data_IF_623198379911
#
_entry.id   IF_623198379911
#
_cell.length_a   1.000
_cell.length_b   1.000
_cell.length_c   1.000
_cell.angle_alpha   90.00
_cell.angle_beta   90.00
_cell.angle_gamma   90.00
#
_symmetry.space_group_name_H-M   'P 1'
#
loop_
_entity.id
_entity.type
_entity.pdbx_description
1 polymer ?
#
# COMPACT_ATOMS: atom_id res chain seq x y z
N UNK A 1 1.41 -2.71 4.36
CA UNK A 1 1.23 -4.58 3.46
C UNK A 1 2.46 -4.90 3.84
N UNK A 2 2.23 -6.59 3.69
CA UNK A 2 3.69 -6.96 3.72
C UNK A 2 3.50 -7.38 2.05
N UNK A 3 5.49 -7.29 2.17
CA UNK A 3 5.74 -7.58 0.24
C UNK A 3 5.64 -8.64 0.17
N UNK A 4 4.99 -9.99 1.03
CA UNK A 4 4.96 -11.04 0.24
C UNK A 4 3.52 -11.27 -0.65
N UNK A 5 2.35 -9.64 -0.92
CA UNK A 5 1.52 -10.08 -1.59
C UNK A 5 1.82 -9.20 -2.77
N UNK A 6 3.05 -8.59 -2.51
CA UNK A 6 3.71 -7.57 -3.75
C UNK A 6 4.10 -8.52 -4.83
N UNK A 7 4.95 -9.60 -4.42
CA UNK A 7 5.53 -10.76 -4.60
C UNK A 7 4.54 -11.49 -5.63
N UNK A 8 3.53 -12.10 -4.72
CA UNK A 8 2.18 -12.79 -5.69
C UNK A 8 1.43 -12.22 -6.71
N UNK A 9 0.94 -10.77 -6.56
CA UNK A 9 1.07 -10.36 -7.60
C UNK A 9 1.55 -9.20 -8.41
N UNK A 10 3.57 -9.27 -8.82
CA UNK A 10 3.95 -8.46 -9.11
C UNK A 10 3.47 -8.10 -10.05
N UNK A 11 3.10 -8.44 -11.39
CA UNK A 11 2.60 -8.05 -12.78
C UNK A 11 1.74 -7.26 -12.26
N UNK A 12 0.57 -7.38 -11.74
CA UNK A 12 0.26 -6.54 -11.51
C UNK A 12 0.46 -5.09 -10.62
N UNK A 13 1.33 -4.77 -10.35
CA UNK A 13 2.09 -3.38 -9.81
C UNK A 13 3.07 -2.82 -11.16
N UNK A 14 3.02 -3.68 -12.48
CA UNK A 14 4.06 -3.12 -13.37
C UNK A 14 3.21 -1.38 -13.53
N UNK A 15 2.37 -1.64 -14.24
CA UNK A 15 1.87 -0.33 -14.74
C UNK A 15 2.27 1.33 -13.49
N UNK A 16 1.82 0.73 -11.80
CA UNK A 16 2.19 1.56 -11.05
C UNK A 16 3.52 1.81 -10.71
N UNK A 17 4.43 0.87 -11.23
CA UNK A 17 5.30 1.13 -10.76
C UNK A 17 6.34 1.84 -11.74
N UNK A 18 5.58 1.29 -13.28
CA UNK A 18 6.12 2.71 -14.21
C UNK A 18 5.55 3.96 -14.28
N UNK A 19 4.07 4.24 -13.80
CA UNK A 19 3.58 5.74 -13.12
C UNK A 19 4.82 6.22 -12.52
N UNK A 20 4.86 5.51 -11.20
CA UNK A 20 6.14 6.23 -10.31
C UNK A 20 7.80 6.49 -10.70
N UNK A 21 7.59 5.66 -11.74
CA UNK A 21 9.15 5.76 -12.08
C UNK A 21 9.28 5.14 -13.33
N UNK A 22 8.97 6.26 -14.28
CA UNK A 22 9.11 6.32 -15.93
C UNK A 22 9.97 5.82 -16.31
N UNK A 23 11.32 5.98 -16.10
CA UNK A 23 12.45 5.43 -16.71
C UNK A 23 12.82 3.86 -16.24
N UNK A 24 11.65 3.19 -15.91
CA UNK A 24 11.81 1.72 -15.58
C UNK A 24 11.34 1.04 -16.72
N UNK A 25 11.86 -0.40 -16.53
CA UNK A 25 11.57 -1.28 -17.95
C UNK A 25 11.01 -2.21 -17.14
N UNK A 26 9.79 -2.44 -18.03
CA UNK A 26 9.08 -3.88 -17.64
C UNK A 26 9.44 -5.08 -18.02
N UNK A 27 10.54 -5.30 -18.56
CA UNK A 27 11.64 -6.32 -18.98
C UNK A 27 12.58 -6.63 -17.58
N UNK A 28 12.80 -5.83 -17.27
CA UNK A 28 13.81 -5.31 -15.84
C UNK A 28 12.92 -5.76 -14.56
N UNK A 29 11.64 -5.35 -14.73
CA UNK A 29 10.77 -5.78 -13.40
C UNK A 29 9.93 -7.33 -13.70
N UNK A 30 9.72 -7.74 -14.78
CA UNK A 30 10.07 -9.57 -15.33
C UNK A 30 10.87 -10.42 -14.28
N UNK A 31 12.04 -9.61 -14.76
CA UNK A 31 13.12 -10.69 -14.48
C UNK A 31 13.43 -10.35 -12.80
N UNK A 32 12.91 -9.24 -12.59
CA UNK A 32 13.25 -9.40 -10.64
C UNK A 32 12.19 -10.15 -10.36
N UNK A 33 10.53 -10.25 -10.97
CA UNK A 33 9.84 -11.49 -10.27
C UNK A 33 9.89 -11.27 -8.70
N UNK A 34 9.57 -9.70 -8.37
CA UNK A 34 9.27 -9.76 -7.04
C UNK A 34 9.94 -9.76 -5.99
N UNK A 35 11.36 -9.67 -6.62
CA UNK A 35 12.13 -10.03 -5.11
C UNK A 35 12.61 -8.60 -4.49
N UNK A 36 12.14 -8.30 -3.27
CA UNK A 36 12.13 -7.43 -2.35
C UNK A 36 13.94 -6.46 -2.55
N UNK A 37 15.12 -7.35 -2.68
CA UNK A 37 16.10 -6.91 -2.58
C UNK A 37 16.58 -6.31 -4.21
N UNK A 38 16.27 -7.51 -5.42
CA UNK A 38 16.53 -6.91 -6.46
C UNK A 38 15.58 -5.36 -7.27
N UNK A 39 14.64 -5.29 -6.64
CA UNK A 39 14.04 -4.37 -6.80
C UNK A 39 14.17 -2.87 -6.14
N UNK A 40 14.93 -3.15 -5.06
CA UNK A 40 15.29 -1.97 -4.46
C UNK A 40 16.84 -1.69 -5.09
N UNK A 41 17.32 -2.92 -5.51
CA UNK A 41 18.81 -2.74 -6.18
C UNK A 41 18.64 -1.65 -7.03
N UNK A 42 17.50 -2.40 -7.95
CA UNK A 42 17.29 -1.46 -9.34
C UNK A 42 16.66 0.04 -9.45
N UNK A 43 15.60 0.11 -8.11
CA UNK A 43 15.32 1.54 -8.00
C UNK A 43 16.43 2.42 -7.89
N UNK A 44 17.47 2.13 -6.84
CA UNK A 44 18.56 2.80 -6.33
C UNK A 44 19.24 2.92 -7.60
N UNK A 45 19.66 2.17 -8.54
CA UNK A 45 20.40 2.42 -10.21
C UNK A 45 19.70 3.25 -10.84
N UNK A 46 18.27 3.12 -10.85
CA UNK A 46 17.51 3.81 -12.09
C UNK A 46 17.60 5.61 -11.30
N UNK A 47 17.49 5.53 -10.27
CA UNK A 47 17.44 6.98 -9.79
C UNK A 47 18.66 7.52 -8.95
N UNK A 48 19.62 6.25 -9.22
CA UNK A 48 21.01 7.32 -8.92
C UNK A 48 21.41 7.71 -7.35
N UNK A 49 20.49 6.90 -6.71
CA UNK A 49 20.69 6.94 -5.03
C UNK A 49 21.21 5.80 -4.21
N UNK A 50 21.39 5.82 -2.59
CA UNK A 50 21.81 4.66 -2.21
C UNK A 50 20.46 3.36 -2.14
N UNK A 51 20.88 2.36 -1.68
CA UNK A 51 19.73 1.19 -1.67
C UNK A 51 18.94 1.59 -0.24
N UNK A 52 19.34 2.50 0.63
CA UNK A 52 18.21 3.01 2.03
C UNK A 52 17.76 4.01 1.56
N UNK A 53 17.70 4.72 0.70
CA UNK A 53 17.07 6.07 0.43
C UNK A 53 16.30 5.21 -0.54
N UNK A 54 16.13 4.32 -1.61
CA UNK A 54 15.75 4.00 -2.52
C UNK A 54 14.55 2.78 -2.05
N UNK A 55 15.27 1.86 -0.67
CA UNK A 55 14.04 1.58 0.39
C UNK A 55 13.34 1.90 1.23
N UNK A 56 13.30 3.01 1.41
CA UNK A 56 12.44 3.80 1.99
C UNK A 56 11.86 4.64 1.17
N UNK A 57 11.96 4.99 0.18
CA UNK A 57 11.10 5.24 -1.29
C UNK A 57 10.09 4.29 -1.16
N UNK A 58 10.18 3.37 -1.47
CA UNK A 58 9.69 2.29 -2.19
C UNK A 58 8.69 1.79 -0.66
N UNK A 59 9.12 1.94 0.01
CA UNK A 59 8.12 1.81 1.42
C UNK A 59 6.93 3.03 1.89
N UNK A 60 7.61 4.06 1.51
CA UNK A 60 6.71 5.17 1.43
C UNK A 60 5.14 4.81 0.31
N UNK A 61 5.64 4.75 -0.98
CA UNK A 61 5.08 3.89 -2.30
C UNK A 61 4.09 3.50 -1.80
N UNK A 62 4.79 2.17 -1.30
CA UNK A 62 3.93 0.73 -0.97
C UNK A 62 2.72 1.57 0.59
N UNK A 63 3.03 2.63 1.43
CA UNK A 63 2.18 3.16 2.09
C UNK A 63 0.78 3.96 1.83
N UNK A 64 1.60 4.47 0.69
CA UNK A 64 0.98 5.90 0.71
C UNK A 64 0.11 5.75 -1.00
N UNK A 65 1.19 5.95 -1.81
CA UNK A 65 0.56 6.44 -3.15
C UNK A 65 0.37 5.18 -4.01
N UNK A 66 -0.45 3.84 -3.45
CA UNK A 66 -0.84 2.81 -4.14
C UNK A 66 -2.15 2.94 -4.28
N UNK A 67 -2.59 3.00 -5.95
CA UNK A 67 -4.02 2.77 -5.84
C UNK A 67 -5.02 1.58 -5.00
N UNK A 68 -6.03 2.08 -4.57
CA UNK A 68 -6.87 1.32 -3.77
C UNK A 68 -7.24 0.25 -4.65
N UNK A 69 -7.83 0.23 -5.81
CA UNK A 69 -7.51 -1.14 -6.84
C UNK A 69 -7.14 -2.05 -6.73
N UNK A 70 -5.74 -1.89 -6.64
CA UNK A 70 -4.58 -3.08 -6.55
C UNK A 70 -4.29 -3.86 -4.80
N UNK A 71 -4.93 -2.78 -3.94
CA UNK A 71 -4.55 -3.04 -3.03
C UNK A 71 -6.22 -3.78 -2.20
N UNK A 72 -7.87 -3.88 -3.09
CA UNK A 72 -8.91 -4.00 -2.38
C UNK A 72 -9.48 -5.14 -4.11
N UNK A 73 -8.67 -5.79 -4.67
CA UNK A 73 -9.69 -6.66 -5.98
C UNK A 73 -10.30 -8.21 -5.02
N UNK A 74 -11.50 -8.11 -4.81
CA UNK A 74 -12.70 -8.98 -4.44
C UNK A 74 -12.23 -10.26 -4.81
N UNK A 75 -11.05 -10.92 -5.51
CA UNK A 75 -10.83 -12.31 -6.04
C UNK A 75 -9.43 -12.09 -4.93
N UNK A 76 -8.91 -11.10 -4.79
CA UNK A 76 -7.51 -11.20 -3.98
C UNK A 76 -8.29 -11.27 -2.41
N UNK A 77 -8.76 -12.14 -2.04
CA UNK A 77 -8.95 -12.28 -0.43
C UNK A 77 -9.91 -11.36 0.35
N UNK A 78 -10.62 -12.27 1.34
CA UNK A 78 -11.45 -11.74 1.94
C UNK A 78 -11.03 -11.37 3.41
N UNK A 79 -9.75 -10.36 3.79
CA UNK A 79 -9.11 -10.38 4.67
C UNK A 79 -9.38 -8.75 5.14
N UNK A 80 -9.43 -7.84 4.27
CA UNK A 80 -9.26 -6.38 4.40
C UNK A 80 -10.21 -5.85 5.74
N UNK A 81 -11.76 -6.51 5.76
CA UNK A 81 -12.20 -6.65 6.65
C UNK A 81 -11.79 -6.34 8.73
N UNK A 82 -10.94 -6.64 8.87
CA UNK A 82 -10.33 -6.62 9.66
C UNK A 82 -9.21 -5.68 10.10
N UNK A 83 -8.63 -4.95 9.42
CA UNK A 83 -8.20 -3.51 10.11
C UNK A 83 -8.97 -2.52 10.01
N UNK A 84 -9.74 -1.82 9.58
CA UNK A 84 -10.63 -0.84 9.61
C UNK A 84 -11.11 -0.61 11.34
N UNK A 85 -11.17 -1.20 12.16
CA UNK A 85 -11.54 -1.37 13.38
C UNK A 85 -10.73 -0.59 14.22
N UNK A 86 -9.53 -0.56 14.15
CA UNK A 86 -7.97 -0.12 14.26
C UNK A 86 -7.77 1.32 14.69
N UNK A 87 -8.15 2.41 14.01
CA UNK A 87 -8.50 3.68 14.49
C UNK A 87 -9.73 3.86 15.11
N UNK A 88 -9.88 3.85 16.10
CA UNK A 88 -10.35 4.43 16.98
C UNK A 88 -9.39 4.72 18.46
N UNK A 89 -9.06 6.18 18.74
CA UNK A 89 -8.13 6.24 19.86
C UNK A 89 -8.61 6.33 21.23
N UNK A 90 -8.02 5.55 21.91
CA UNK A 90 -8.08 5.10 22.97
C UNK A 90 -9.01 6.69 23.92
N UNK A 91 -10.35 6.33 23.81
CA UNK A 91 -11.06 7.42 24.96
C UNK A 91 -12.09 8.02 24.84
N UNK A 92 -12.47 7.64 23.33
CA UNK A 92 -14.06 7.86 22.72
C UNK A 92 -14.58 6.54 22.89
N UNK A 93 -15.53 6.84 23.85
CA UNK A 93 -16.85 6.02 24.65
C UNK A 93 -17.82 6.53 23.28
N UNK A 94 -18.64 5.36 22.95
CA UNK A 94 -19.69 5.40 22.02
C UNK A 94 -20.93 6.69 22.83
N UNK A 95 -20.54 7.32 23.38
CA UNK A 95 -21.76 8.20 24.23
C UNK A 95 -23.07 8.59 23.30
N UNK A 96 -23.82 7.81 23.48
CA UNK A 96 -25.11 8.02 24.27
C UNK A 96 -25.24 9.30 24.07
N UNK A 97 -26.05 9.78 22.99
CA UNK A 97 -27.20 11.66 23.36
C UNK A 97 -28.10 11.12 22.35
N UNK A 98 -28.36 10.67 21.63
CA UNK A 98 -30.60 10.62 21.17
C UNK A 98 -31.28 11.16 22.10
N UNK A 99 -30.97 10.78 23.67
CA UNK A 99 -31.93 11.56 24.84
C UNK A 99 -32.10 12.53 24.86
N UNK A 100 -31.42 13.65 24.26
CA UNK A 100 -31.31 15.23 24.81
C UNK A 100 -32.33 15.90 24.03
N UNK A 101 -33.11 15.52 23.32
CA UNK A 101 -34.78 16.26 22.34
C UNK A 101 -35.79 15.25 23.37
N UNK A 102 -35.57 16.31 24.81
CA UNK A 102 -37.26 15.52 25.37
C UNK A 102 -37.99 16.90 25.23
N UNK A 103 -39.43 17.14 25.10
CA UNK A 103 -40.52 17.85 25.25
C UNK A 103 -40.39 19.15 25.25
N UNK A 104 -41.20 19.76 24.46
CA UNK A 104 -41.77 20.68 24.50
C UNK A 104 -43.13 21.15 23.68
N UNK A 105 -44.22 20.53 24.49
CA UNK A 105 -45.44 20.88 24.22
C UNK A 105 -46.23 19.79 23.01
#
# INVERSE_FOLDING_TARGET
MKWHHVQENWPAFFEAILDKWPDADEAELEEIDGDQRAFIAYVAELTGQEAADAREEIRDWLAGELPSDVVMDPRHDDHSIRLSGKFLPEGEEELDDDARYGDDE
#
